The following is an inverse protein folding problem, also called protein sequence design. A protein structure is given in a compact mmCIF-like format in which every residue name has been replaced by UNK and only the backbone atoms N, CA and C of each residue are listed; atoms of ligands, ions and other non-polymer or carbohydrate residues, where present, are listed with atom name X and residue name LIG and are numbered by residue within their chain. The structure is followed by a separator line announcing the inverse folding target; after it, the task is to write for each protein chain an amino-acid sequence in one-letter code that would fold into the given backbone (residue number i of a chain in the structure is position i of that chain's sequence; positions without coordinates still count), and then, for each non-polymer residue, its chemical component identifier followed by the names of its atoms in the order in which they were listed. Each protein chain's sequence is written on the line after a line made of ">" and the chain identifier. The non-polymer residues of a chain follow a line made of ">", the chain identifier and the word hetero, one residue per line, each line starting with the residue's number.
data_IF_137498625610
#
_entry.id   IF_137498625610
#
_cell.length_a   1.000
_cell.length_b   1.000
_cell.length_c   1.000
_cell.angle_alpha   90.00
_cell.angle_beta   90.00
_cell.angle_gamma   90.00
#
_symmetry.space_group_name_H-M   'P 1'
#
loop_
_entity.id
_entity.type
_entity.pdbx_description
1 polymer ?
#
# COMPACT_ATOMS: atom_id res chain seq x y z
N UNK A 1 8.47 -30.49 57.36
CA UNK A 1 9.01 -29.97 55.84
C UNK A 1 8.33 -29.59 55.08
N UNK A 2 7.57 -28.55 54.71
CA UNK A 2 6.76 -28.36 53.69
C UNK A 2 7.12 -27.86 52.52
N UNK A 3 7.06 -28.98 51.70
CA UNK A 3 7.32 -28.57 50.12
C UNK A 3 6.79 -28.00 49.02
N UNK A 4 6.61 -26.52 49.34
CA UNK A 4 5.75 -25.73 48.40
C UNK A 4 6.12 -26.01 46.74
N UNK A 5 5.45 -26.29 46.12
CA UNK A 5 5.43 -26.50 44.83
C UNK A 5 5.13 -25.66 44.23
N UNK A 6 5.85 -24.42 43.36
CA UNK A 6 6.04 -23.30 42.74
C UNK A 6 5.07 -23.87 41.19
N UNK A 7 4.44 -23.37 40.61
CA UNK A 7 3.21 -23.57 39.25
C UNK A 7 3.56 -22.41 39.07
N UNK A 8 4.67 -22.46 38.19
CA UNK A 8 5.29 -21.64 37.31
C UNK A 8 4.19 -21.57 35.93
N UNK A 9 2.89 -20.71 36.07
CA UNK A 9 1.93 -19.89 35.01
C UNK A 9 2.75 -19.68 33.69
N UNK A 10 3.36 -20.24 32.65
CA UNK A 10 3.66 -19.97 31.20
C UNK A 10 2.86 -19.23 30.56
N UNK A 11 2.49 -17.72 30.91
CA UNK A 11 1.70 -17.62 29.98
C UNK A 11 2.30 -17.22 29.12
N UNK A 12 1.71 -18.36 27.71
CA UNK A 12 2.16 -17.82 25.99
C UNK A 12 2.36 -16.13 25.84
N UNK A 13 3.06 -15.62 25.64
CA UNK A 13 3.03 -14.28 25.19
C UNK A 13 2.87 -14.40 23.66
N UNK A 14 1.24 -13.73 23.26
CA UNK A 14 0.55 -13.90 22.47
C UNK A 14 1.53 -12.92 21.59
N UNK A 15 2.34 -13.51 20.71
CA UNK A 15 3.18 -12.74 19.80
C UNK A 15 2.42 -11.03 19.34
N UNK A 16 2.10 -10.07 20.26
CA UNK A 16 1.38 -8.95 19.61
C UNK A 16 2.02 -8.78 18.29
N UNK A 17 0.78 -9.02 17.08
CA UNK A 17 0.75 -8.69 15.76
C UNK A 17 1.23 -7.60 15.65
N UNK A 18 1.90 -7.40 15.01
CA UNK A 18 2.56 -5.41 14.23
C UNK A 18 1.74 -5.54 12.71
N UNK A 19 0.26 -4.64 13.00
CA UNK A 19 -0.08 -4.12 12.04
C UNK A 19 0.82 -2.83 11.58
N UNK A 20 0.64 -2.35 10.59
CA UNK A 20 0.63 -0.63 10.25
C UNK A 20 -0.37 0.07 9.73
N UNK A 21 0.15 1.46 10.34
CA UNK A 21 -0.74 2.64 9.42
C UNK A 21 -0.11 3.47 9.19
N UNK A 22 -0.10 3.65 7.96
CA UNK A 22 0.46 5.12 7.17
C UNK A 22 -0.75 5.99 6.73
N UNK A 23 -0.71 7.31 6.94
CA UNK A 23 -0.99 8.45 6.90
C UNK A 23 -0.38 9.61 5.47
N UNK A 24 -1.21 9.39 4.47
CA UNK A 24 -0.17 10.24 3.78
C UNK A 24 -0.61 12.03 3.20
N UNK A 25 -0.27 12.57 2.81
CA UNK A 25 -0.98 13.74 1.94
C UNK A 25 -0.88 13.71 0.63
N UNK A 26 -1.49 13.18 -0.53
CA UNK A 26 -1.33 13.30 -1.93
C UNK A 26 -1.73 14.27 -2.66
N UNK A 27 -0.97 14.79 -3.69
CA UNK A 27 -1.42 15.80 -4.39
C UNK A 27 -1.75 15.57 -5.44
N UNK A 28 -2.14 15.92 -6.32
CA UNK A 28 -2.35 15.86 -8.42
C UNK A 28 -1.58 17.43 -8.67
N UNK A 29 -1.67 16.75 -9.79
CA UNK A 29 -0.93 18.79 -10.34
C UNK A 29 -2.06 19.56 -10.42
N UNK A 30 -3.55 19.37 -10.43
CA UNK A 30 -4.60 19.79 -9.74
C UNK A 30 -4.80 20.43 -9.11
N UNK A 31 -3.57 20.75 -8.15
CA UNK A 31 -3.35 21.26 -6.82
C UNK A 31 -4.57 20.88 -5.77
N UNK A 32 -5.31 19.93 -5.53
CA UNK A 32 -6.14 19.16 -4.64
C UNK A 32 -5.41 18.58 -4.26
N UNK A 33 -5.37 18.33 -2.75
CA UNK A 33 -5.07 17.51 -2.01
C UNK A 33 -5.79 16.95 -0.61
N UNK A 34 -5.33 15.96 -0.57
CA UNK A 34 -6.58 14.76 0.48
C UNK A 34 -5.29 14.16 0.87
N UNK A 35 -5.66 13.13 2.29
CA UNK A 35 -5.54 12.20 3.09
C UNK A 35 -5.73 11.20 2.63
N UNK A 36 -4.50 10.25 2.52
CA UNK A 36 -4.72 9.12 2.10
C UNK A 36 -4.49 8.17 3.24
N UNK A 37 -5.51 6.87 3.44
CA UNK A 37 -5.05 6.49 4.79
C UNK A 37 -4.68 5.09 4.61
N UNK A 38 -3.53 4.36 4.59
CA UNK A 38 -3.52 3.07 4.68
C UNK A 38 -3.03 1.72 5.69
N UNK A 39 -3.84 1.37 5.71
CA UNK A 39 -4.11 0.08 7.02
C UNK A 39 -3.78 -1.25 6.57
N UNK A 40 -2.26 -1.71 6.87
CA UNK A 40 -1.99 -3.20 6.67
C UNK A 40 -2.41 -4.28 8.02
N UNK A 41 -3.03 -5.29 7.69
CA UNK A 41 -3.10 -6.61 8.53
C UNK A 41 -2.95 -7.89 8.52
N UNK A 42 -1.70 -8.05 8.53
CA UNK A 42 -1.53 -9.81 7.85
C UNK A 42 -2.09 -9.50 6.64
N UNK A 43 -2.28 -10.28 5.50
CA UNK A 43 -3.21 -9.95 4.23
C UNK A 43 -4.05 -9.01 3.86
N UNK A 44 -4.56 -8.55 4.34
CA UNK A 44 -5.38 -7.33 4.75
C UNK A 44 -5.06 -6.18 4.43
N UNK A 45 -5.43 -5.42 3.46
CA UNK A 45 -5.38 -3.78 3.35
C UNK A 45 -6.81 -3.31 3.14
N UNK A 46 -6.87 -2.06 3.96
CA UNK A 46 -7.25 -0.89 4.30
C UNK A 46 -7.10 0.19 3.57
N UNK A 47 -7.60 1.23 2.25
CA UNK A 47 -7.07 1.98 1.76
C UNK A 47 -8.58 3.10 2.23
N UNK A 48 -8.42 4.06 3.22
CA UNK A 48 -9.44 5.36 3.40
C UNK A 48 -8.58 6.73 3.05
N UNK A 49 -9.86 6.84 1.99
CA UNK A 49 -9.80 8.88 1.52
C UNK A 49 -11.21 9.43 1.78
N UNK A 50 -11.00 9.98 2.60
CA UNK A 50 -12.29 10.70 3.37
C UNK A 50 -12.43 11.68 2.47
N UNK A 51 -11.86 12.93 1.86
CA UNK A 51 -11.80 14.22 1.41
C UNK A 51 -12.65 13.52 -0.11
N UNK A 52 -12.37 11.94 -0.79
CA UNK A 52 -12.95 11.53 -1.94
C UNK A 52 -14.25 10.61 -1.42
N UNK A 53 -14.35 10.60 0.03
CA UNK A 53 -15.42 9.80 0.34
C UNK A 53 -15.81 8.19 -0.20
N UNK A 54 -14.41 7.32 -0.38
CA UNK A 54 -14.30 6.04 -0.48
C UNK A 54 -12.99 5.32 0.59
N UNK A 55 -13.60 3.95 0.35
CA UNK A 55 -12.60 2.94 1.17
C UNK A 55 -12.55 2.14 0.07
N UNK A 56 -11.22 1.38 0.48
CA UNK A 56 -10.70 0.09 -0.16
C UNK A 56 -10.81 -0.66 0.10
N UNK A 57 -11.13 -2.03 0.73
CA UNK A 57 -11.09 -3.42 1.85
C UNK A 57 -10.01 -4.25 0.83
N UNK A 58 -9.11 -4.79 1.06
CA UNK A 58 -8.58 -5.90 -0.11
C UNK A 58 -7.46 -7.42 0.69
N UNK A 59 -7.85 -8.29 -0.12
CA UNK A 59 -6.75 -9.38 0.27
C UNK A 59 -5.80 -9.31 -0.72
N UNK A 60 -4.83 -9.49 -0.13
CA UNK A 60 -3.16 -9.10 -1.20
C UNK A 60 -3.19 -10.49 -1.51
N UNK A 61 -3.34 -11.50 -0.88
CA UNK A 61 -3.47 -12.70 -1.56
C UNK A 61 -3.78 -12.90 -3.22
N UNK A 62 -5.04 -12.83 -2.86
CA UNK A 62 -6.54 -12.81 -4.20
C UNK A 62 -6.60 -11.68 -4.75
N UNK A 63 -6.56 -10.36 -4.13
CA UNK A 63 -6.97 -9.09 -4.93
C UNK A 63 -8.41 -8.79 -4.90
N UNK A 64 -9.09 -9.66 -4.23
CA UNK A 64 -10.73 -9.57 -3.71
C UNK A 64 -10.66 -8.57 -3.30
N UNK A 65 -11.79 -7.41 -4.19
CA UNK A 65 -11.55 -6.54 -2.98
C UNK A 65 -13.00 -5.94 -3.22
N UNK A 66 -13.18 -4.61 -2.23
CA UNK A 66 -14.33 -4.28 -2.37
C UNK A 66 -14.12 -2.79 -2.18
N UNK A 67 -14.48 -1.85 -2.76
CA UNK A 67 -14.91 0.05 -2.84
C UNK A 67 -16.03 0.27 -2.81
N UNK A 68 -15.56 0.75 -0.79
CA UNK A 68 -16.85 1.00 -0.23
C UNK A 68 -16.86 2.49 -0.94
N UNK A 69 -18.44 3.30 -1.59
CA UNK A 69 -18.79 4.51 -1.62
C UNK A 69 -19.31 5.04 -0.22
N UNK A 70 -18.66 5.89 0.62
CA UNK A 70 -19.29 5.90 1.85
C UNK A 70 -20.32 7.00 1.58
N UNK A 71 -21.03 8.10 0.71
CA UNK A 71 -21.83 8.93 0.61
C UNK A 71 -23.58 8.12 0.67
N UNK A 72 -23.54 6.84 -0.14
CA UNK A 72 -24.49 6.82 -0.21
C UNK A 72 -24.36 5.01 0.24
N UNK A 73 -23.29 4.71 1.06
CA UNK A 73 -23.38 3.34 1.75
C UNK A 73 -23.55 2.07 0.80
N UNK A 74 -22.86 2.35 -0.51
CA UNK A 74 -22.67 1.78 -1.79
C UNK A 74 -21.60 0.82 -1.80
N UNK A 75 -21.39 0.08 -2.28
CA UNK A 75 -19.88 -1.08 -2.24
C UNK A 75 -19.76 -1.47 -3.85
N UNK A 76 -18.76 -1.62 -4.49
CA UNK A 76 -18.56 -2.59 -5.97
C UNK A 76 -17.39 -3.49 -5.17
N UNK A 77 -17.95 -4.61 -5.51
CA UNK A 77 -17.24 -5.87 -5.53
C UNK A 77 -16.41 -6.47 -6.61
N UNK A 78 -14.98 -6.70 -6.45
CA UNK A 78 -14.40 -7.31 -7.09
C UNK A 78 -14.10 -8.78 -7.09
N UNK A 79 -14.40 -9.49 -7.49
CA UNK A 79 -14.05 -11.20 -6.76
C UNK A 79 -12.61 -11.50 -7.37
N UNK A 80 -11.85 -12.58 -6.85
CA UNK A 80 -10.47 -12.94 -7.49
C UNK A 80 -10.39 -13.61 -8.44
N UNK A 81 -11.37 -14.39 -9.09
CA UNK A 81 -11.62 -14.66 -10.66
C UNK A 81 -11.03 -13.79 -11.54
N UNK A 82 -11.81 -12.35 -11.28
CA UNK A 82 -12.08 -11.08 -12.38
C UNK A 82 -10.54 -10.31 -12.20
N UNK A 83 -9.85 -10.15 -10.38
CA UNK A 83 -8.66 -9.88 -10.45
C UNK A 83 -7.55 -10.70 -11.58
N UNK A 84 -7.52 -12.25 -11.35
CA UNK A 84 -7.02 -13.25 -12.42
C UNK A 84 -7.13 -12.90 -13.79
N UNK A 85 -8.25 -12.97 -13.94
CA UNK A 85 -8.53 -12.76 -15.71
C UNK A 85 -7.92 -11.31 -16.00
N UNK A 86 -8.44 -10.20 -14.95
CA UNK A 86 -7.59 -8.67 -15.81
C UNK A 86 -6.64 -8.94 -15.90
N UNK A 87 -5.78 -9.40 -14.87
CA UNK A 87 -4.22 -9.94 -15.34
C UNK A 87 -3.68 -10.67 -16.49
N UNK A 88 -4.79 -12.05 -16.57
CA UNK A 88 -3.95 -12.55 -17.89
C UNK A 88 -4.26 -11.89 -19.23
N UNK A 89 -5.60 -11.25 -19.24
CA UNK A 89 -5.41 -9.85 -20.54
C UNK A 89 -4.62 -9.11 -20.85
N UNK A 90 -4.18 -7.94 -19.72
CA UNK A 90 -3.45 -7.63 -19.67
C UNK A 90 -1.67 -8.15 -19.84
N UNK A 91 -2.12 -9.17 -19.75
CA UNK A 91 -0.72 -10.06 -20.36
C UNK A 91 -0.63 -10.20 -21.52
N UNK A 92 -1.64 -10.76 -22.11
CA UNK A 92 -1.76 -10.94 -23.77
C UNK A 92 -2.06 -9.52 -24.41
N UNK A 93 -2.71 -8.57 -23.72
CA UNK A 93 -1.97 -6.91 -24.82
C UNK A 93 -0.86 -6.76 -24.73
N UNK A 94 -0.06 -7.05 -23.82
CA UNK A 94 1.46 -6.52 -23.71
C UNK A 94 2.12 -7.55 -24.78
N UNK A 95 1.57 -8.32 -25.44
CA UNK A 95 2.42 -8.61 -26.63
C UNK A 95 3.17 -10.06 -26.14
N UNK A 96 2.75 -10.48 -25.14
CA UNK A 96 3.29 -11.62 -24.13
C UNK A 96 4.79 -11.61 -23.96
N UNK A 97 5.03 -11.46 -22.50
CA UNK A 97 6.07 -11.76 -21.82
C UNK A 97 7.21 -10.96 -21.25
N UNK A 98 7.86 -10.52 -22.50
CA UNK A 98 9.41 -10.37 -22.24
C UNK A 98 10.13 -9.28 -21.43
N UNK A 99 9.28 -7.83 -21.66
CA UNK A 99 9.01 -6.48 -20.60
C UNK A 99 8.28 -6.90 -19.26
N UNK A 100 7.17 -7.68 -19.09
CA UNK A 100 7.11 -7.90 -17.27
C UNK A 100 7.76 -9.04 -16.59
N UNK A 101 8.73 -10.14 -17.23
CA UNK A 101 9.20 -10.67 -16.57
C UNK A 101 10.70 -10.10 -15.99
N UNK A 102 11.13 -8.99 -16.29
CA UNK A 102 12.41 -8.33 -15.26
C UNK A 102 11.94 -7.78 -14.46
N UNK A 103 12.59 -8.11 -12.83
CA UNK A 103 12.55 -7.47 -11.83
C UNK A 103 12.34 -6.00 -12.33
N UNK A 104 11.54 -5.19 -11.53
CA UNK A 104 11.83 -3.87 -11.12
C UNK A 104 13.03 -3.32 -10.91
N UNK A 105 13.87 -2.54 -11.36
CA UNK A 105 14.96 -1.74 -11.62
C UNK A 105 15.00 -1.32 -10.28
N UNK A 106 16.11 -1.65 -8.95
CA UNK A 106 16.02 -0.90 -7.52
C UNK A 106 16.35 0.66 -7.81
N UNK A 107 15.55 1.32 -7.11
CA UNK A 107 16.02 2.57 -6.75
C UNK A 107 17.50 3.74 -6.93
N UNK A 108 17.73 3.93 -7.35
CA UNK A 108 19.25 4.54 -7.67
C UNK A 108 19.37 5.81 -6.36
N UNK A 109 20.16 5.58 -5.74
CA UNK A 109 20.25 6.89 -4.86
C UNK A 109 21.64 8.16 -5.87
N UNK A 110 20.89 9.40 -5.37
CA UNK A 110 21.63 10.41 -6.38
C UNK A 110 22.66 11.27 -5.65
N UNK A 111 22.69 11.24 -4.59
CA UNK A 111 23.60 12.01 -3.82
C UNK A 111 23.85 13.30 -3.27
N UNK A 112 22.13 13.15 -3.48
CA UNK A 112 21.46 15.21 -2.83
C UNK A 112 20.76 14.84 -2.05
N UNK A 113 20.57 15.57 -1.08
CA UNK A 113 20.18 15.79 0.32
C UNK A 113 19.12 17.00 0.51
N UNK A 114 17.97 16.75 1.10
CA UNK A 114 16.95 17.84 1.12
C UNK A 114 16.47 17.93 2.39
N UNK A 115 15.88 18.00 2.93
CA UNK A 115 14.97 18.02 4.64
C UNK A 115 13.74 18.48 4.02
N UNK A 116 12.91 16.99 4.90
CA UNK A 116 11.43 17.23 4.51
C UNK A 116 11.09 16.81 5.80
N UNK A 117 9.89 17.53 6.05
CA UNK A 117 8.66 17.25 7.29
C UNK A 117 9.86 16.86 8.66
N UNK A 118 10.80 18.15 8.73
CA UNK A 118 11.92 17.27 9.69
C UNK A 118 12.87 16.42 10.00
N UNK A 119 12.74 15.47 8.55
CA UNK A 119 13.87 14.40 8.49
C UNK A 119 14.71 15.26 7.71
N UNK A 120 15.76 14.75 7.90
CA UNK A 120 16.80 14.51 6.83
C UNK A 120 16.96 13.56 5.61
N UNK A 121 16.58 13.98 4.81
CA UNK A 121 16.11 13.01 3.29
C UNK A 121 17.39 13.12 2.09
N UNK A 122 17.77 11.56 2.01
CA UNK A 122 18.74 11.89 0.37
C UNK A 122 17.19 11.24 -0.65
N UNK A 123 17.54 11.99 -1.71
CA UNK A 123 16.75 11.51 -2.68
C UNK A 123 17.42 10.64 -3.80
N UNK A 124 16.14 9.61 -4.09
CA UNK A 124 16.80 8.57 -4.82
C UNK A 124 15.87 8.80 -6.10
N UNK A 125 15.81 8.05 -7.38
CA UNK A 125 15.76 8.33 -8.93
C UNK A 125 15.06 6.88 -8.69
N UNK A 126 13.99 6.61 -9.40
CA UNK A 126 13.38 5.25 -9.98
C UNK A 126 12.82 5.16 -11.13
N UNK A 127 13.05 4.95 -12.39
CA UNK A 127 12.57 4.25 -13.74
C UNK A 127 12.03 3.22 -13.65
N UNK A 128 10.16 3.16 -14.17
CA UNK A 128 9.81 1.84 -14.52
C UNK A 128 9.35 1.76 -16.09
N UNK A 129 8.64 1.00 -16.34
CA UNK A 129 8.15 0.70 -17.54
C UNK A 129 7.31 2.24 -17.93
N UNK A 130 6.74 2.23 -19.42
CA UNK A 130 5.82 3.01 -20.27
C UNK A 130 6.20 4.61 -19.58
N UNK A 131 7.71 5.14 -19.28
CA UNK A 131 8.33 6.38 -18.94
C UNK A 131 7.86 6.81 -18.04
N UNK A 132 7.31 5.66 -16.55
CA UNK A 132 7.05 6.10 -15.12
C UNK A 132 8.60 6.34 -14.64
N UNK A 133 8.29 7.72 -14.12
CA UNK A 133 9.78 7.97 -13.08
C UNK A 133 8.96 8.40 -11.64
N UNK A 134 9.84 8.08 -10.70
CA UNK A 134 9.51 8.90 -9.59
C UNK A 134 10.84 9.48 -8.77
N UNK A 135 10.60 9.97 -7.92
CA UNK A 135 11.68 10.66 -6.95
C UNK A 135 10.87 10.08 -5.92
N UNK A 136 12.26 9.68 -5.12
CA UNK A 136 11.49 9.33 -3.59
C UNK A 136 12.73 10.15 -2.62
N UNK A 137 12.50 10.60 -1.28
CA UNK A 137 12.79 11.43 -0.51
C UNK A 137 12.99 10.26 0.60
N UNK A 138 14.01 9.52 1.30
CA UNK A 138 14.27 8.59 2.13
C UNK A 138 15.19 9.11 2.86
N UNK A 139 14.35 8.85 4.32
CA UNK A 139 14.59 9.18 5.93
C UNK A 139 15.94 8.06 6.11
N UNK A 140 17.45 8.20 7.00
CA UNK A 140 18.37 7.26 7.20
C UNK A 140 18.60 8.03 8.51
N UNK A 141 18.53 7.69 9.53
CA UNK A 141 17.89 6.84 10.28
C UNK A 141 16.30 7.16 9.91
N UNK A 142 15.31 5.93 10.66
CA UNK A 142 14.29 6.33 10.98
C UNK A 142 13.55 5.25 12.01
N UNK A 143 12.75 5.34 12.84
CA UNK A 143 12.17 4.75 14.11
C UNK A 143 11.68 4.07 13.43
N UNK A 144 11.85 2.64 14.20
CA UNK A 144 10.81 1.24 14.15
C UNK A 144 11.29 1.00 12.99
N UNK A 145 12.17 1.57 11.85
CA UNK A 145 11.61 0.93 10.17
C UNK A 145 11.91 -0.47 10.13
N UNK A 146 12.36 -1.22 10.70
CA UNK A 146 12.49 -2.60 10.34
C UNK A 146 11.58 -3.22 10.46
N UNK A 147 10.27 -3.15 11.11
CA UNK A 147 9.12 -3.54 11.51
C UNK A 147 8.06 -2.56 10.45
N UNK A 148 8.23 -1.31 9.97
CA UNK A 148 7.53 -0.79 9.02
C UNK A 148 8.21 -1.43 7.80
N UNK A 149 8.99 -1.80 7.68
CA UNK A 149 9.43 -2.47 6.23
C UNK A 149 9.09 -3.85 6.07
N UNK A 150 9.39 -4.63 7.20
CA UNK A 150 8.47 -6.02 7.16
C UNK A 150 6.87 -6.00 6.65
N UNK A 151 6.33 -5.08 6.89
CA UNK A 151 4.72 -4.72 6.51
C UNK A 151 4.32 -4.47 5.15
N UNK A 152 5.28 -3.18 5.15
CA UNK A 152 5.22 -2.22 3.28
C UNK A 152 5.91 -3.69 2.70
N UNK A 153 6.59 -4.69 3.07
CA UNK A 153 7.47 -5.61 1.95
C UNK A 153 5.79 -6.48 1.13
N UNK A 154 4.24 -6.68 1.79
CA UNK A 154 3.51 -6.88 1.69
C UNK A 154 2.85 -6.23 1.06
N UNK A 155 3.21 -5.45 0.33
CA UNK A 155 2.39 -4.66 -1.04
C UNK A 155 3.50 -4.66 -1.82
N UNK A 156 4.63 -4.77 -1.92
CA UNK A 156 6.14 -5.09 -2.92
C UNK A 156 5.03 -6.74 -3.58
N UNK A 157 4.92 -7.42 -2.53
CA UNK A 157 4.18 -8.77 -3.07
C UNK A 157 3.07 -8.91 -3.90
N UNK A 158 2.32 -8.01 -3.80
CA UNK A 158 0.78 -7.60 -4.49
C UNK A 158 1.29 -7.10 -5.38
N UNK A 159 2.23 -6.17 -5.80
CA UNK A 159 2.81 -5.19 -6.66
C UNK A 159 3.19 -6.12 -8.00
N UNK A 160 4.06 -7.14 -7.39
CA UNK A 160 4.54 -8.20 -8.42
C UNK A 160 3.70 -8.93 -9.10
N UNK A 161 2.62 -9.15 -8.74
CA UNK A 161 1.61 -10.22 -9.06
C UNK A 161 0.65 -9.26 -10.09
N UNK A 162 1.12 -8.62 -11.16
CA UNK A 162 0.39 -8.38 -12.51
C UNK A 162 1.56 -6.73 -12.88
N UNK A 163 0.57 -6.46 -13.71
CA UNK A 163 0.46 -5.09 -14.42
C UNK A 163 1.47 -4.40 -14.15
N UNK A 164 0.98 -4.17 -12.36
CA UNK A 164 1.99 -3.08 -11.19
C UNK A 164 3.57 -3.55 -11.29
N UNK A 165 3.46 -4.75 -12.05
CA UNK A 165 4.87 -5.08 -11.62
C UNK A 165 6.59 -4.40 -11.36
N UNK A 166 6.19 -3.33 -12.85
CA UNK A 166 7.04 -2.33 -12.76
C UNK A 166 6.55 -0.63 -13.04
N UNK A 167 5.23 -0.95 -12.02
CA UNK A 167 4.70 0.42 -12.38
C UNK A 167 5.18 1.64 -10.56
N UNK A 168 5.69 0.93 -9.58
CA UNK A 168 6.31 0.80 -8.50
C UNK A 168 7.59 0.57 -8.26
N UNK A 169 8.39 1.70 -7.25
CA UNK A 169 9.60 0.44 -7.25
C UNK A 169 9.42 -0.51 -5.83
N UNK A 170 10.18 -1.02 -5.15
CA UNK A 170 9.66 -1.91 -4.34
C UNK A 170 10.27 -1.31 -3.20
N UNK A 171 9.32 -0.80 -2.24
CA UNK A 171 9.95 0.24 -0.54
C UNK A 171 10.55 -0.56 0.04
N UNK A 172 10.66 -2.06 0.36
CA UNK A 172 11.28 -2.86 1.08
C UNK A 172 13.03 -3.10 0.65
N UNK A 173 12.89 -2.42 -0.62
CA UNK A 173 14.67 -2.26 -1.12
C UNK A 173 15.44 -0.90 -1.22
N UNK A 174 14.34 -0.20 -0.29
CA UNK A 174 15.14 1.35 0.27
C UNK A 174 15.76 0.94 1.31
N UNK A 175 16.76 1.72 1.94
CA UNK A 175 17.76 1.68 3.00
C UNK A 175 17.32 2.77 4.15
N UNK A 176 15.60 2.98 3.85
CA UNK A 176 15.21 3.49 5.02
C UNK A 176 13.35 4.11 4.38
N UNK A 177 13.15 5.39 5.36
CA UNK A 177 11.57 5.16 4.95
C UNK A 177 11.77 6.32 3.77
N UNK A 178 10.34 6.33 3.11
CA UNK A 178 10.16 7.18 1.86
C UNK A 178 9.34 8.41 3.24
N UNK A 179 9.86 9.52 2.57
CA UNK A 179 9.28 11.04 3.55
C UNK A 179 8.56 11.94 2.53
N UNK A 180 8.79 11.14 0.82
CA UNK A 180 8.27 11.95 -0.07
C UNK A 180 8.38 11.37 -1.05
N UNK A 181 7.29 11.15 -2.29
CA UNK A 181 7.70 10.87 -2.93
C UNK A 181 6.86 11.59 -4.16
N UNK A 182 7.43 11.59 -5.86
CA UNK A 182 6.46 12.10 -6.50
C UNK A 182 6.78 11.54 -7.58
N UNK A 183 5.39 10.50 -8.22
CA UNK A 183 5.28 10.18 -9.38
C UNK A 183 4.81 11.09 -10.81
N UNK A 184 5.87 10.62 -11.61
CA UNK A 184 5.86 11.67 -13.10
C UNK A 184 5.41 10.42 -13.69
N UNK A 185 4.00 10.70 -14.75
CA UNK A 185 3.48 9.59 -15.81
C UNK A 185 2.92 10.69 -16.89
N UNK A 186 3.80 10.91 -18.13
CA UNK A 186 3.59 11.53 -19.32
C UNK A 186 3.35 13.56 -18.48
N UNK A 187 2.00 13.57 -18.84
CA UNK A 187 2.41 15.08 -17.67
C UNK A 187 1.74 15.39 -16.66
N UNK A 188 1.23 14.50 -16.15
CA UNK A 188 1.00 14.70 -14.94
C UNK A 188 2.12 13.96 -14.05
N UNK A 189 1.74 14.44 -11.79
CA UNK A 189 2.67 14.16 -11.05
C UNK A 189 1.64 14.03 -10.11
N UNK A 190 1.87 13.29 -9.07
CA UNK A 190 1.59 12.78 -8.06
C UNK A 190 2.39 12.57 -7.20
N UNK A 191 2.44 13.75 -5.76
CA UNK A 191 3.02 13.64 -5.26
C UNK A 191 2.48 13.23 -3.89
N UNK A 192 3.51 12.35 -2.91
CA UNK A 192 2.51 11.61 -1.56
C UNK A 192 3.94 12.46 -0.52
N UNK A 193 3.35 12.52 0.45
CA UNK A 193 3.91 12.78 1.56
C UNK A 193 3.57 12.38 2.86
N UNK A 194 4.90 12.32 3.62
CA UNK A 194 4.16 11.03 4.82
C UNK A 194 3.82 12.19 6.14
N UNK A 195 2.69 11.98 6.25
CA UNK A 195 2.05 12.51 7.74
C UNK A 195 2.44 11.89 9.05
N UNK A 196 2.22 10.41 9.09
CA UNK A 196 2.16 10.08 9.95
C UNK A 196 2.52 7.91 9.67
N UNK A 197 3.00 7.13 10.79
CA UNK A 197 3.71 5.85 10.49
C UNK A 197 3.52 5.35 11.88
N UNK A 198 2.94 4.53 12.04
CA UNK A 198 2.40 3.84 13.09
C UNK A 198 2.39 2.24 12.93
N UNK A 199 3.08 1.62 13.95
CA UNK A 199 3.10 -0.25 14.35
C UNK A 199 2.17 -0.47 15.28
N UNK A 200 1.02 -0.80 15.06
CA UNK A 200 0.21 -1.20 16.36
C UNK A 200 -0.96 -2.06 16.08
N UNK A 201 -1.30 -2.56 17.47
CA UNK A 201 -2.48 -4.01 16.55
C UNK A 201 -3.58 -3.16 15.73
N UNK A 202 -4.24 -3.52 14.77
CA UNK A 202 -5.39 -3.20 14.95
C UNK A 202 -6.57 -3.82 14.87
N UNK A 203 -7.74 -3.87 14.83
CA UNK A 203 -9.03 -4.09 14.98
C UNK A 203 -9.09 -5.04 13.91
N UNK A 204 -9.63 -6.40 13.44
CA UNK A 204 -10.12 -7.01 13.15
C UNK A 204 -11.73 -6.85 11.85
N UNK A 205 -12.48 -5.52 12.48
CA UNK A 205 -13.85 -5.53 12.53
C UNK A 205 -13.28 -3.65 11.16
N UNK A 206 -12.01 -3.46 11.02
CA UNK A 206 -11.48 -2.03 10.54
C UNK A 206 -11.44 -3.25 9.12
N UNK A 207 -11.58 -4.05 8.52
CA UNK A 207 -11.07 -5.22 7.53
C UNK A 207 -12.48 -6.00 6.95
N UNK A 208 -13.47 -5.54 7.88
CA UNK A 208 -14.83 -6.68 7.32
C UNK A 208 -15.87 -5.25 6.58
N UNK A 209 -16.68 -6.33 5.61
CA UNK A 209 -17.44 -5.22 4.78
C UNK A 209 -18.84 -4.69 6.05
N UNK A 210 -18.58 -3.41 6.08
CA UNK A 210 -19.71 -3.00 6.99
C UNK A 210 -21.07 -3.57 6.54
N UNK A 211 -21.73 -4.31 7.51
CA UNK A 211 -22.83 -4.45 7.24
C UNK A 211 -23.93 -3.57 7.06
N UNK A 212 -24.06 -1.79 6.84
CA UNK A 212 -24.90 -1.45 6.39
C UNK A 212 -24.80 -1.01 5.57
N UNK A 213 -23.72 -1.77 4.48
CA UNK A 213 -23.14 -1.25 2.96
C UNK A 213 -24.10 -2.27 1.78
N UNK A 214 -24.78 -1.76 0.98
CA UNK A 214 -25.28 -2.62 -0.42
C UNK A 214 -24.51 -2.69 -1.22
N UNK A 215 -24.47 -3.93 -1.72
CA UNK A 215 -24.11 -3.40 -3.37
C UNK A 215 -24.35 -2.61 -4.23
N UNK A 216 -23.64 -2.12 -5.23
CA UNK A 216 -23.96 -1.01 -6.23
C UNK A 216 -24.93 -2.01 -7.43
N UNK A 217 -25.68 -1.86 -7.58
CA UNK A 217 -26.62 -1.91 -8.94
C UNK A 217 -25.62 -1.97 -10.41
N UNK A 218 -25.65 -2.81 -11.10
CA UNK A 218 -24.93 -2.49 -12.25
C UNK A 218 -25.40 -1.85 -13.10
N UNK A 219 -24.64 -0.55 -14.04
CA UNK A 219 -25.36 0.00 -14.55
C UNK A 219 -26.42 -0.52 -15.91
N UNK A 220 -27.72 -0.37 -15.78
CA UNK A 220 -28.29 -0.88 -16.92
C UNK A 220 -27.85 -0.90 -18.20
N UNK A 221 -27.20 -1.84 -18.77
CA UNK A 221 -27.10 -1.96 -20.45
C UNK A 221 -28.33 -1.13 -21.01
N UNK A 222 -27.78 -0.20 -21.27
CA UNK A 222 -29.39 0.62 -22.24
C UNK A 222 -29.40 -0.29 -23.58
N UNK A 223 -30.18 -0.86 -24.17
CA UNK A 223 -30.63 -1.49 -25.32
C UNK A 223 -29.88 -0.60 -26.59
#
# INVERSE_FOLDING_TARGET
>A
MWAGVFLAVFCPALAARADLVLEQQQSASSNATHLVILKLRGRQMRMDDPDSHFSVLMDLDTRASYTLLTTNKTYLQKFASEARWEIEEEKKLAGGTNAMDLPPAPPVATGKFEPVNGYDTEIYTWSGAKGRNQLLWVAKPFPNYDAIRTELAKLDKFNDLGLHRNAQPQVSQLPGMVIKSVSIFHRHSVTNTLVSVKVEPLDASLFALPSDYRPQKPPEKKP
#
